data_IF_903638630807
#
_entry.id   IF_903638630807
#
_cell.length_a   1.000
_cell.length_b   1.000
_cell.length_c   1.000
_cell.angle_alpha   90.00
_cell.angle_beta   90.00
_cell.angle_gamma   90.00
#
_symmetry.space_group_name_H-M   'P 1'
#
loop_
_entity.id
_entity.type
_entity.pdbx_description
1 polymer ?
#
# COMPACT_ATOMS: atom_id res chain seq x y z
N UNK A 1 22.34 3.39 54.37
CA UNK A 1 23.23 1.90 53.67
C UNK A 1 22.02 1.80 52.97
N UNK A 2 21.89 2.51 51.61
CA UNK A 2 20.53 1.75 50.92
C UNK A 2 21.93 1.06 49.37
N UNK A 3 22.12 0.33 48.87
CA UNK A 3 22.89 -0.51 48.43
C UNK A 3 21.82 -0.58 47.05
N UNK A 4 22.14 0.10 46.13
CA UNK A 4 21.47 -0.21 44.64
C UNK A 4 21.97 -0.94 43.93
N UNK A 5 21.28 -2.19 43.18
CA UNK A 5 21.73 -3.19 43.03
C UNK A 5 21.38 -2.87 40.95
N UNK A 6 21.90 -2.10 40.99
CA UNK A 6 20.93 -1.74 39.02
C UNK A 6 22.44 -1.93 37.99
N UNK A 7 22.78 -2.80 38.07
CA UNK A 7 23.92 -3.61 36.88
C UNK A 7 24.26 -4.39 36.41
N UNK A 8 23.11 -5.50 36.19
CA UNK A 8 23.71 -6.95 35.27
C UNK A 8 22.75 -7.65 33.83
N UNK A 9 21.75 -6.65 33.94
CA UNK A 9 20.56 -7.43 33.04
C UNK A 9 20.70 -7.17 31.43
N UNK A 10 21.61 -6.17 31.09
CA UNK A 10 22.32 -5.86 29.56
C UNK A 10 23.49 -7.26 29.29
N UNK A 11 24.26 -7.74 29.91
CA UNK A 11 25.23 -8.24 29.59
C UNK A 11 24.71 -9.52 29.17
N UNK A 12 23.84 -10.72 29.66
CA UNK A 12 23.07 -11.55 30.09
C UNK A 12 22.57 -11.86 28.79
N UNK A 13 21.63 -11.01 28.26
CA UNK A 13 20.71 -10.95 27.23
C UNK A 13 21.87 -10.88 26.20
N UNK A 14 22.76 -10.47 26.31
CA UNK A 14 23.97 -10.01 24.99
C UNK A 14 24.48 -11.45 24.73
N UNK A 15 24.70 -11.79 25.65
CA UNK A 15 25.45 -13.68 25.43
C UNK A 15 24.59 -14.39 24.84
N UNK A 16 23.24 -15.17 24.97
CA UNK A 16 22.13 -15.59 25.01
C UNK A 16 22.01 -15.20 23.55
N UNK A 17 22.02 -14.27 23.04
CA UNK A 17 21.65 -13.43 21.63
C UNK A 17 23.16 -13.74 20.81
N UNK A 18 24.49 -13.96 21.20
CA UNK A 18 25.18 -14.19 20.17
C UNK A 18 25.68 -16.10 20.23
N UNK A 19 25.14 -16.89 21.33
CA UNK A 19 25.03 -18.03 21.47
C UNK A 19 23.97 -18.74 19.75
N UNK A 20 22.55 -17.74 20.13
CA UNK A 20 21.70 -18.05 18.93
C UNK A 20 22.35 -17.94 17.95
N UNK A 21 22.94 -16.57 17.59
CA UNK A 21 23.44 -16.15 16.37
C UNK A 21 24.36 -17.29 15.56
N UNK A 22 25.34 -18.22 16.71
CA UNK A 22 26.06 -19.13 16.23
C UNK A 22 25.57 -20.58 16.01
N UNK A 23 24.35 -20.39 16.52
CA UNK A 23 23.67 -21.59 16.22
C UNK A 23 23.20 -21.73 14.54
N UNK A 24 22.37 -20.63 14.64
CA UNK A 24 21.37 -20.30 13.36
C UNK A 24 22.43 -19.94 12.04
N UNK A 25 23.38 -19.60 12.63
CA UNK A 25 24.29 -19.70 11.45
C UNK A 25 24.61 -21.09 11.20
N UNK A 26 25.24 -22.35 11.71
CA UNK A 26 25.63 -23.29 11.40
C UNK A 26 24.59 -23.91 10.96
N UNK A 27 23.01 -23.83 11.48
CA UNK A 27 22.21 -24.36 10.77
C UNK A 27 21.48 -23.82 9.28
N UNK A 28 21.75 -22.65 9.13
CA UNK A 28 21.71 -22.11 7.77
C UNK A 28 22.87 -22.45 7.01
N UNK A 29 23.87 -23.02 7.70
CA UNK A 29 25.15 -23.58 6.41
C UNK A 29 24.76 -24.82 6.30
N UNK A 30 23.95 -25.64 6.93
CA UNK A 30 24.02 -27.06 6.80
C UNK A 30 22.58 -27.17 5.82
N UNK A 31 21.89 -26.21 5.72
CA UNK A 31 20.28 -26.01 5.45
C UNK A 31 20.82 -25.95 3.82
N UNK A 32 21.55 -24.69 3.42
CA UNK A 32 22.04 -24.10 2.25
C UNK A 32 22.54 -25.40 1.31
N UNK A 33 23.56 -26.53 2.17
CA UNK A 33 24.51 -27.73 1.06
C UNK A 33 23.10 -28.55 1.19
N UNK A 34 22.43 -28.56 2.12
CA UNK A 34 21.05 -29.98 1.43
C UNK A 34 20.33 -29.23 0.75
N UNK A 35 19.86 -27.93 0.75
CA UNK A 35 19.26 -27.32 -1.09
C UNK A 35 20.38 -27.72 -2.30
N UNK A 36 21.56 -27.45 -2.20
CA UNK A 36 22.31 -27.13 -3.57
C UNK A 36 21.98 -29.01 -3.58
N UNK A 37 22.23 -29.83 -2.72
CA UNK A 37 22.51 -31.36 -3.03
C UNK A 37 21.29 -32.06 -3.94
N UNK A 38 20.14 -30.57 -3.51
CA UNK A 38 18.63 -31.29 -4.04
C UNK A 38 18.33 -30.71 -5.31
N UNK A 39 19.35 -29.33 -5.75
CA UNK A 39 19.15 -28.91 -7.00
C UNK A 39 18.15 -27.32 -6.80
N UNK A 40 17.89 -27.48 -5.53
CA UNK A 40 17.04 -26.52 -5.37
C UNK A 40 17.54 -25.38 -5.00
N UNK A 41 17.20 -24.16 -5.90
CA UNK A 41 17.87 -22.75 -6.10
C UNK A 41 17.29 -22.06 -4.82
N UNK A 42 18.50 -21.35 -4.18
CA UNK A 42 18.19 -20.32 -2.95
C UNK A 42 19.04 -19.26 -3.43
N UNK A 43 18.29 -17.58 -3.50
CA UNK A 43 18.77 -16.85 -3.03
C UNK A 43 19.55 -16.59 -2.03
N UNK A 44 21.01 -16.04 -1.88
CA UNK A 44 21.71 -15.91 -0.56
C UNK A 44 21.72 -14.38 -0.56
N UNK A 45 20.39 -14.13 0.46
CA UNK A 45 20.20 -12.70 0.96
C UNK A 45 21.70 -12.36 1.99
N UNK A 46 22.63 -12.17 1.47
CA UNK A 46 23.27 -11.67 2.27
C UNK A 46 23.15 -10.02 2.82
N UNK A 47 22.66 -10.07 4.25
CA UNK A 47 22.36 -8.59 5.01
C UNK A 47 24.19 -8.69 5.34
N UNK A 48 24.54 -7.79 4.67
CA UNK A 48 26.07 -7.50 5.07
C UNK A 48 25.81 -6.21 6.29
N UNK A 49 26.43 -6.52 7.55
CA UNK A 49 26.17 -5.56 8.52
C UNK A 49 27.08 -3.99 8.52
N UNK A 50 26.07 -3.32 8.70
CA UNK A 50 26.94 -2.23 7.87
C UNK A 50 28.32 -1.91 8.25
N UNK A 51 28.54 -1.02 7.51
CA UNK A 51 29.47 0.23 7.49
C UNK A 51 28.79 1.23 6.24
N UNK A 52 28.29 2.66 6.71
CA UNK A 52 28.10 3.29 5.75
C UNK A 52 29.43 4.16 4.44
N UNK A 53 28.91 3.54 3.39
CA UNK A 53 29.53 4.25 2.29
C UNK A 53 28.47 4.17 1.19
N UNK A 54 27.86 5.18 0.44
CA UNK A 54 27.61 5.00 -0.79
C UNK A 54 27.84 4.27 -1.62
N UNK A 55 27.15 3.06 -2.15
CA UNK A 55 27.21 2.52 -3.44
C UNK A 55 25.60 1.70 -3.93
N UNK A 56 25.23 2.26 -5.22
CA UNK A 56 24.00 2.00 -5.68
C UNK A 56 23.50 0.67 -5.70
N UNK A 57 21.98 0.95 -5.55
CA UNK A 57 21.25 -0.88 -5.09
C UNK A 57 21.22 -1.76 -6.97
N UNK A 58 22.07 -2.65 -6.28
CA UNK A 58 21.87 -3.63 -7.26
C UNK A 58 20.41 -4.35 -7.41
N UNK A 59 19.88 -3.88 -7.47
CA UNK A 59 18.20 -4.12 -7.96
C UNK A 59 18.34 -3.42 -9.12
N UNK A 60 17.92 -4.17 -10.99
CA UNK A 60 17.65 -3.32 -12.12
C UNK A 60 16.57 -2.41 -11.84
N UNK A 61 17.03 -0.80 -11.61
CA UNK A 61 16.40 0.21 -11.17
C UNK A 61 15.39 -0.26 -12.56
N UNK A 62 14.12 -0.78 -12.81
CA UNK A 62 13.53 -0.67 -13.74
C UNK A 62 12.79 0.75 -13.68
N UNK A 63 13.48 1.42 -14.48
CA UNK A 63 13.32 2.76 -14.84
C UNK A 63 12.08 3.09 -16.14
N UNK A 64 10.31 2.91 -15.20
CA UNK A 64 9.59 3.22 -16.11
C UNK A 64 9.14 4.98 -16.46
N UNK A 65 9.15 4.78 -17.82
CA UNK A 65 8.57 6.53 -18.14
C UNK A 65 7.17 6.69 -17.24
N UNK A 66 6.98 8.11 -17.85
CA UNK A 66 5.77 8.42 -17.00
C UNK A 66 4.66 7.97 -17.72
N UNK A 67 4.68 7.65 -18.85
CA UNK A 67 3.53 6.74 -19.49
C UNK A 67 3.47 5.06 -18.80
N UNK A 68 4.66 4.78 -18.98
CA UNK A 68 4.61 3.64 -18.40
C UNK A 68 4.32 3.26 -17.25
N UNK A 69 4.05 4.19 -16.08
CA UNK A 69 3.81 4.46 -14.95
C UNK A 69 2.22 4.16 -14.45
N UNK A 70 1.85 5.04 -15.35
CA UNK A 70 0.46 5.96 -15.43
C UNK A 70 -0.26 4.51 -15.85
N UNK A 71 0.11 3.86 -17.16
CA UNK A 71 -0.24 2.27 -17.79
C UNK A 71 -0.10 0.87 -16.87
N UNK A 72 0.79 1.00 -15.74
CA UNK A 72 0.87 0.58 -14.42
C UNK A 72 -0.22 0.60 -13.19
N UNK A 73 -0.30 2.05 -13.06
CA UNK A 73 -0.72 2.14 -12.13
C UNK A 73 -2.29 1.56 -12.48
N UNK A 74 -3.20 1.92 -13.86
CA UNK A 74 -4.49 1.92 -13.81
C UNK A 74 -4.61 -0.08 -14.18
N UNK A 75 -3.43 -0.41 -14.87
CA UNK A 75 -3.94 -2.26 -14.15
C UNK A 75 -3.50 -2.54 -13.57
N UNK A 76 -2.80 -2.11 -11.92
CA UNK A 76 -2.76 -2.49 -10.77
C UNK A 76 -4.09 -2.17 -10.12
N UNK A 77 -4.42 -1.07 -9.91
CA UNK A 77 -5.81 -0.09 -9.65
C UNK A 77 -6.88 -0.07 -10.43
N UNK A 78 -7.29 -0.76 -10.32
CA UNK A 78 -8.55 -1.52 -11.39
C UNK A 78 -10.11 -1.23 -10.62
N UNK A 79 -10.67 0.13 -10.95
CA UNK A 79 -12.05 0.37 -10.58
C UNK A 79 -12.76 1.09 -11.81
N UNK A 80 -13.74 2.29 -11.53
CA UNK A 80 -14.90 2.94 -12.10
C UNK A 80 -13.38 3.92 -12.97
N UNK A 81 -14.00 3.81 -14.25
CA UNK A 81 -12.91 5.21 -15.07
C UNK A 81 -13.70 6.18 -15.09
N UNK A 82 -14.69 6.32 -14.68
CA UNK A 82 -16.24 7.48 -14.81
C UNK A 82 -15.96 7.87 -13.79
N UNK A 83 -15.22 8.05 -12.72
CA UNK A 83 -15.21 8.80 -11.44
C UNK A 83 -14.38 7.73 -10.73
N UNK A 84 -13.56 9.10 -9.94
CA UNK A 84 -12.63 8.40 -8.56
C UNK A 84 -13.02 9.52 -7.23
N UNK A 85 -12.62 8.69 -6.21
CA UNK A 85 -12.63 9.76 -4.70
C UNK A 85 -11.11 10.24 -4.65
N UNK A 86 -11.75 11.93 -4.28
CA UNK A 86 -10.32 12.65 -3.92
C UNK A 86 -10.39 12.56 -2.29
N UNK A 87 -9.28 12.91 -1.89
CA UNK A 87 -8.93 12.82 -0.52
C UNK A 87 -9.31 14.42 -0.70
N UNK A 88 -9.92 14.59 0.46
CA UNK A 88 -9.59 16.07 0.83
C UNK A 88 -9.94 16.14 2.76
N UNK A 89 -8.94 17.11 3.51
CA UNK A 89 -8.70 17.75 4.77
C UNK A 89 -9.43 18.89 4.77
N UNK A 90 -9.60 19.17 6.15
CA UNK A 90 -10.41 19.94 6.71
C UNK A 90 -9.48 20.74 7.64
N UNK A 91 -9.54 21.83 7.58
CA UNK A 91 -8.69 22.90 8.30
C UNK A 91 -8.89 22.45 9.62
N UNK A 92 -9.48 21.36 10.49
CA UNK A 92 -9.87 20.94 11.13
C UNK A 92 -9.43 19.35 11.96
N UNK A 93 -8.64 19.13 10.91
CA UNK A 93 -7.96 17.82 10.90
C UNK A 93 -8.65 16.37 10.73
N UNK A 94 -10.10 16.79 10.13
CA UNK A 94 -10.89 15.97 9.74
C UNK A 94 -10.38 15.39 8.58
N UNK A 95 -10.34 14.36 7.83
CA UNK A 95 -10.06 13.61 6.30
C UNK A 95 -11.03 12.56 5.80
N UNK A 96 -11.31 12.59 4.67
CA UNK A 96 -12.18 11.48 3.91
C UNK A 96 -11.93 11.58 2.48
N UNK A 97 -12.86 10.82 1.43
CA UNK A 97 -12.35 10.75 0.60
C UNK A 97 -14.10 10.79 -0.31
N UNK A 98 -14.54 11.56 -1.01
CA UNK A 98 -15.44 11.76 -1.73
C UNK A 98 -15.06 11.94 -3.36
N UNK A 99 -16.75 11.70 -4.10
CA UNK A 99 -16.53 11.29 -5.23
C UNK A 99 -16.10 12.89 -6.15
N UNK A 100 -15.24 13.21 -6.85
CA UNK A 100 -15.13 14.44 -7.69
C UNK A 100 -15.77 14.90 -8.45
N UNK A 101 -16.58 15.97 -8.23
CA UNK A 101 -17.66 16.51 -9.02
C UNK A 101 -17.06 18.03 -9.73
N UNK A 102 -16.89 18.19 -11.01
CA UNK A 102 -16.74 19.40 -11.98
C UNK A 102 -17.57 20.32 -11.57
N UNK A 103 -18.69 20.27 -10.95
CA UNK A 103 -19.55 21.43 -10.58
C UNK A 103 -19.42 21.98 -9.01
N UNK A 104 -18.88 21.11 -8.42
CA UNK A 104 -18.65 21.08 -6.84
C UNK A 104 -19.12 22.66 -6.74
N UNK A 105 -18.77 23.22 -6.43
CA UNK A 105 -18.23 24.71 -6.65
C UNK A 105 -18.59 25.76 -7.58
N UNK A 106 -19.10 25.37 -8.48
CA UNK A 106 -20.03 26.25 -9.55
C UNK A 106 -21.02 27.06 -8.96
N UNK A 107 -21.09 28.33 -8.35
CA UNK A 107 -22.34 29.10 -7.99
C UNK A 107 -23.43 28.88 -8.48
N UNK A 108 -24.28 28.45 -7.68
CA UNK A 108 -26.00 28.15 -8.93
C UNK A 108 -26.14 26.68 -9.32
N UNK A 109 -25.13 25.64 -9.39
CA UNK A 109 -25.12 24.45 -10.72
C UNK A 109 -24.91 23.77 -9.41
N UNK A 110 -24.08 23.09 -8.24
CA UNK A 110 -24.00 22.26 -7.29
C UNK A 110 -24.17 23.03 -6.19
N UNK A 111 -25.29 22.65 -5.37
CA UNK A 111 -25.93 23.87 -3.88
C UNK A 111 -25.02 23.23 -3.09
N UNK A 112 -23.74 22.73 -2.71
CA UNK A 112 -23.42 22.41 -1.73
C UNK A 112 -22.78 23.87 -0.86
N UNK A 113 -23.02 23.22 0.39
CA UNK A 113 -23.03 22.26 1.44
C UNK A 113 -24.57 22.18 1.54
N UNK A 114 -25.79 22.94 1.25
CA UNK A 114 -26.95 22.53 1.40
C UNK A 114 -27.51 21.10 0.98
N UNK A 115 -26.89 20.44 -0.22
CA UNK A 115 -27.27 19.42 -1.17
C UNK A 115 -26.06 18.40 -0.72
N UNK A 116 -26.25 17.17 -0.67
CA UNK A 116 -25.54 16.41 -0.94
C UNK A 116 -24.81 15.84 -2.22
N UNK A 117 -23.58 15.90 -2.80
CA UNK A 117 -23.21 15.59 -4.34
C UNK A 117 -23.79 14.44 -4.74
N UNK A 118 -24.25 13.75 -4.20
CA UNK A 118 -25.23 12.21 -4.26
C UNK A 118 -26.51 12.48 -4.94
N UNK A 119 -27.50 13.65 -4.61
CA UNK A 119 -28.46 13.67 -4.46
C UNK A 119 -28.52 15.58 -5.62
N UNK A 120 -27.32 15.68 -5.76
CA UNK A 120 -27.41 17.07 -6.90
C UNK A 120 -28.01 16.74 -8.60
N UNK A 121 -29.27 16.84 -9.11
CA UNK A 121 -29.74 17.35 -10.93
C UNK A 121 -28.31 17.55 -11.38
N UNK A 122 -27.98 18.31 -10.90
CA UNK A 122 -26.44 18.72 -12.10
C UNK A 122 -24.76 18.49 -11.60
N UNK A 123 -25.15 16.95 -10.66
CA UNK A 123 -23.91 16.47 -10.54
C UNK A 123 -22.99 16.10 -11.94
N UNK A 124 -22.20 15.99 -11.94
CA UNK A 124 -21.01 15.96 -12.86
C UNK A 124 -19.58 14.90 -12.30
N UNK A 125 -19.73 13.68 -12.43
CA UNK A 125 -18.82 13.06 -11.67
C UNK A 125 -17.20 13.05 -13.11
N UNK A 126 -16.17 13.64 -12.48
CA UNK A 126 -15.40 13.52 -13.48
C UNK A 126 -14.06 12.25 -13.49
N UNK A 127 -14.07 11.90 -15.23
CA UNK A 127 -13.25 10.30 -15.22
C UNK A 127 -11.93 10.60 -14.76
N UNK A 128 -11.22 9.29 -14.98
CA UNK A 128 -9.85 8.99 -14.46
C UNK A 128 -9.12 9.29 -15.46
N UNK A 129 -8.54 10.19 -15.48
CA UNK A 129 -7.78 10.93 -16.97
C UNK A 129 -6.42 10.21 -16.56
N UNK A 130 -5.45 10.23 -17.88
CA UNK A 130 -4.00 9.78 -16.98
C UNK A 130 -3.50 11.35 -16.48
N UNK A 131 -4.28 12.28 -16.84
CA UNK A 131 -3.70 13.51 -16.00
C UNK A 131 -4.08 13.24 -14.66
N UNK A 132 -4.97 13.16 -14.21
CA UNK A 132 -5.35 13.01 -13.12
C UNK A 132 -4.78 11.32 -11.91
N UNK A 133 -4.07 10.65 -12.80
CA UNK A 133 -3.17 9.54 -12.49
C UNK A 133 -1.82 10.61 -12.52
N UNK A 134 -1.29 10.96 -12.97
CA UNK A 134 -0.05 11.71 -13.34
C UNK A 134 -0.02 12.58 -12.08
N UNK A 135 -0.87 13.72 -11.49
CA UNK A 135 -0.83 14.41 -10.30
C UNK A 135 -1.55 13.60 -9.45
N UNK A 136 -1.60 12.45 -8.92
CA UNK A 136 -1.55 11.55 -7.98
C UNK A 136 -0.35 11.01 -7.90
N UNK A 137 0.38 10.30 -8.44
CA UNK A 137 1.86 10.01 -8.91
C UNK A 137 2.71 10.87 -8.59
N UNK A 138 3.08 11.76 -8.87
CA UNK A 138 3.48 13.70 -8.61
C UNK A 138 2.71 14.18 -7.45
N UNK A 139 2.40 13.35 -6.52
CA UNK A 139 1.65 13.80 -5.26
C UNK A 139 0.91 15.31 -4.86
N UNK A 140 0.66 15.61 -6.08
CA UNK A 140 -0.24 17.27 -6.19
C UNK A 140 -1.58 16.88 -5.44
N UNK A 141 -2.16 15.59 -5.52
CA UNK A 141 -3.37 15.23 -5.28
C UNK A 141 -3.55 13.56 -4.91
N UNK A 142 -4.13 13.03 -3.90
CA UNK A 142 -4.65 11.96 -3.20
C UNK A 142 -5.56 10.92 -3.72
N UNK A 143 -5.88 10.62 -4.94
CA UNK A 143 -7.30 9.57 -5.40
C UNK A 143 -7.39 8.17 -4.80
N UNK A 144 -7.75 7.84 -4.29
CA UNK A 144 -8.79 6.52 -4.38
C UNK A 144 -9.53 6.12 -5.62
N UNK A 145 -9.69 4.67 -5.43
CA UNK A 145 -10.67 3.79 -6.35
C UNK A 145 -11.85 3.12 -5.87
N UNK A 146 -12.92 3.45 -6.78
CA UNK A 146 -14.27 2.74 -6.60
C UNK A 146 -14.10 1.20 -7.14
N UNK A 147 -14.33 0.44 -6.53
CA UNK A 147 -13.61 -0.85 -6.64
C UNK A 147 -14.98 -1.64 -7.17
N UNK A 148 -15.57 -1.34 -7.45
CA UNK A 148 -17.13 -2.17 -8.41
C UNK A 148 -17.09 -1.34 -9.27
N UNK A 149 -17.39 -1.79 -10.40
CA UNK A 149 -18.06 -1.35 -11.34
C UNK A 149 -19.04 -0.99 -11.91
N UNK A 150 -19.75 -0.84 -13.12
CA UNK A 150 -21.03 -0.78 -13.61
C UNK A 150 -21.90 -1.79 -13.26
N UNK A 151 -21.02 -3.29 -13.47
CA UNK A 151 -21.37 -4.33 -13.84
C UNK A 151 -21.65 -5.53 -12.76
N UNK A 152 -21.32 -3.93 -11.74
CA UNK A 152 -21.03 -5.42 -10.28
C UNK A 152 -19.98 -6.19 -9.95
N UNK A 153 -19.52 -6.01 -11.03
CA UNK A 153 -17.67 -6.94 -10.83
C UNK A 153 -17.07 -6.34 -10.28
N UNK A 154 -15.83 -6.55 -9.45
CA UNK A 154 -14.89 -6.23 -8.91
C UNK A 154 -13.26 -6.28 -9.30
N UNK A 155 -12.36 -6.01 -9.55
CA UNK A 155 -10.98 -6.38 -9.26
C UNK A 155 -10.24 -7.03 -8.33
N UNK A 156 -10.64 -6.12 -7.63
CA UNK A 156 -9.98 -6.60 -5.85
C UNK A 156 -9.73 -7.71 -5.64
N UNK A 157 -9.06 -8.34 -6.30
CA UNK A 157 -8.36 -9.72 -5.96
C UNK A 157 -7.00 -9.74 -5.50
N UNK A 158 -6.46 -8.72 -4.90
CA UNK A 158 -4.79 -8.37 -4.66
C UNK A 158 -4.43 -7.82 -4.07
N UNK A 159 -5.02 -7.51 -3.05
CA UNK A 159 -4.45 -6.93 -1.45
C UNK A 159 -4.90 -7.18 -0.04
N UNK A 160 -5.72 -9.38 -0.14
CA UNK A 160 -5.32 -9.92 1.34
C UNK A 160 -4.07 -10.12 1.71
N UNK A 161 -3.73 -8.99 2.48
CA UNK A 161 -2.23 -9.21 3.04
C UNK A 161 -3.33 -10.66 4.24
N UNK A 162 -2.63 -11.76 4.18
CA UNK A 162 -3.03 -13.45 4.70
C UNK A 162 -3.29 -13.03 6.26
N UNK A 163 -3.92 -12.78 6.89
CA UNK A 163 -4.45 -13.21 8.42
C UNK A 163 -5.29 -14.37 8.18
N UNK A 164 -4.94 -14.89 8.22
CA UNK A 164 -5.77 -16.47 8.56
C UNK A 164 -6.21 -16.80 9.78
N UNK A 165 -7.35 -16.12 9.89
CA UNK A 165 -8.23 -17.06 10.86
C UNK A 165 -9.51 -17.31 10.40
N UNK A 166 -9.85 -19.02 10.44
CA UNK A 166 -11.20 -19.42 10.52
C UNK A 166 -12.21 -19.43 8.95
N UNK A 167 -12.05 -20.14 8.15
CA UNK A 167 -13.46 -20.60 7.91
C UNK A 167 -14.55 -20.44 7.41
N UNK A 168 -14.79 -19.73 6.29
CA UNK A 168 -16.16 -19.58 5.25
C UNK A 168 -15.30 -18.95 4.14
N UNK A 169 -15.87 -19.78 2.81
CA UNK A 169 -15.70 -19.05 1.50
C UNK A 169 -16.95 -18.33 1.49
N UNK A 170 -16.65 -17.30 1.44
CA UNK A 170 -17.33 -16.57 1.08
C UNK A 170 -16.90 -15.21 0.37
N UNK A 171 -16.86 -15.54 -1.57
CA UNK A 171 -16.67 -14.89 -2.23
C UNK A 171 -16.63 -13.12 -2.26
N UNK A 172 -15.79 -12.27 -2.41
CA UNK A 172 -15.89 -11.11 -2.52
C UNK A 172 -17.20 -10.52 -2.70
N UNK A 173 -17.87 -10.57 -1.56
CA UNK A 173 -19.33 -9.49 -2.00
C UNK A 173 -19.25 -7.99 -1.47
N UNK A 174 -18.69 -6.74 -2.34
CA UNK A 174 -18.46 -6.00 -2.67
C UNK A 174 -19.79 -5.22 -2.55
N UNK A 175 -20.24 -4.60 -1.74
CA UNK A 175 -21.22 -3.98 -1.20
C UNK A 175 -21.43 -2.88 -2.09
N UNK A 176 -22.19 -2.23 -2.98
CA UNK A 176 -21.74 -1.01 -3.62
C UNK A 176 -22.14 0.49 -2.70
N UNK A 177 -21.03 1.41 -2.97
CA UNK A 177 -20.89 2.11 -1.69
C UNK A 177 -21.83 3.11 -2.83
N UNK A 178 -22.89 3.88 -2.22
CA UNK A 178 -23.61 4.68 -2.59
C UNK A 178 -22.62 5.79 -3.13
N UNK A 179 -22.66 5.86 -4.39
CA UNK A 179 -21.74 7.40 -4.75
C UNK A 179 -22.45 8.64 -4.53
#
# INVERSE_FOLDING_TARGET
MCRNNDGDISGENSAVVREELLRLRVENKRLKVLLNRHGISFDDVQFATSNCETTESLIPQVQFSITEKIVLFRKLFRGRPDTYPHRWESAKGASGYSPTCGNEWKTGICKKPKVKCSDCDQRHLLPVTDQVIFDHLSGKQAIGVYPLLDDDTCFFWRLTLMGQTGGRTLGPSCDPAKI
#
